data_IF_397634892733
#
_entry.id   IF_397634892733
#
_cell.length_a   1.000
_cell.length_b   1.000
_cell.length_c   1.000
_cell.angle_alpha   90.00
_cell.angle_beta   90.00
_cell.angle_gamma   90.00
#
_symmetry.space_group_name_H-M   'P 1'
#
loop_
_entity.id
_entity.type
_entity.pdbx_description
1 polymer ?
#
# COMPACT_ATOMS: atom_id res chain seq x y z
N UNK A 1 -19.35 3.37 -0.35
CA UNK A 1 -19.53 3.83 -2.01
C UNK A 1 -18.89 5.33 -1.86
N UNK A 2 -17.98 5.75 -2.64
CA UNK A 2 -17.66 7.21 -2.93
C UNK A 2 -18.54 7.10 -4.65
N UNK A 3 -18.76 8.14 -4.83
CA UNK A 3 -19.34 8.31 -6.42
C UNK A 3 -18.44 9.60 -7.56
N UNK A 4 -17.71 8.89 -8.32
CA UNK A 4 -16.59 9.72 -9.47
C UNK A 4 -17.42 10.36 -10.81
N UNK A 5 -16.87 11.04 -11.42
CA UNK A 5 -17.32 11.58 -12.10
C UNK A 5 -16.47 11.30 -13.43
N UNK A 6 -16.40 10.63 -14.45
CA UNK A 6 -15.18 10.41 -15.14
C UNK A 6 -16.19 10.52 -17.00
N UNK A 7 -15.27 11.28 -18.15
CA UNK A 7 -15.36 11.59 -19.10
C UNK A 7 -14.85 10.43 -19.80
N UNK A 8 -15.96 9.54 -20.62
CA UNK A 8 -15.51 8.92 -21.59
C UNK A 8 -16.27 8.78 -23.06
N UNK A 9 -15.54 8.97 -23.81
CA UNK A 9 -15.88 8.98 -25.42
C UNK A 9 -17.55 7.97 -25.37
N UNK A 10 -18.78 8.61 -26.33
CA UNK A 10 -19.90 8.02 -26.59
C UNK A 10 -19.69 6.04 -27.14
N UNK A 11 -18.74 6.16 -28.31
CA UNK A 11 -18.41 4.51 -27.88
C UNK A 11 -18.02 3.66 -27.41
N UNK A 12 -16.78 4.20 -26.19
CA UNK A 12 -16.66 3.51 -24.90
C UNK A 12 -17.70 3.45 -24.03
N UNK A 13 -18.89 4.03 -23.60
CA UNK A 13 -19.92 3.87 -23.34
C UNK A 13 -20.83 2.99 -23.77
N UNK A 14 -21.15 2.74 -24.94
CA UNK A 14 -21.77 1.59 -26.11
C UNK A 14 -20.99 0.69 -25.92
N UNK A 15 -19.83 0.40 -25.82
CA UNK A 15 -19.06 -0.98 -26.01
C UNK A 15 -19.11 -1.29 -24.57
N UNK A 16 -18.83 -0.77 -23.45
CA UNK A 16 -19.24 -0.79 -22.30
C UNK A 16 -20.64 -1.42 -21.90
N UNK A 17 -21.45 -0.93 -22.35
CA UNK A 17 -23.07 -1.02 -21.58
C UNK A 17 -22.87 -2.81 -22.78
N UNK A 18 -22.58 -2.44 -24.10
CA UNK A 18 -22.91 -3.87 -24.59
C UNK A 18 -21.83 -5.58 -23.58
N UNK A 19 -20.87 -4.79 -23.32
CA UNK A 19 -20.00 -5.55 -22.42
C UNK A 19 -20.58 -5.99 -21.28
N UNK A 20 -21.34 -5.38 -20.57
CA UNK A 20 -21.69 -5.05 -19.41
C UNK A 20 -23.27 -6.34 -19.94
N UNK A 21 -24.09 -5.98 -20.38
CA UNK A 21 -25.11 -7.31 -20.78
C UNK A 21 -24.41 -9.12 -21.82
N UNK A 22 -24.17 -8.79 -22.23
CA UNK A 22 -23.11 -10.23 -22.59
C UNK A 22 -22.89 -10.69 -21.21
N UNK A 23 -22.18 -10.13 -20.01
CA UNK A 23 -21.70 -10.87 -19.06
C UNK A 23 -22.88 -11.14 -17.72
N UNK A 24 -24.14 -10.37 -18.36
CA UNK A 24 -25.15 -10.24 -17.09
C UNK A 24 -25.55 -9.60 -16.01
N UNK A 25 -24.14 -8.35 -15.87
CA UNK A 25 -22.79 -7.67 -15.03
C UNK A 25 -23.89 -6.20 -15.24
N UNK A 26 -23.86 -5.51 -14.40
CA UNK A 26 -24.27 -4.20 -14.13
C UNK A 26 -22.79 -3.21 -14.31
N UNK A 27 -23.21 -2.16 -15.52
CA UNK A 27 -21.96 -1.34 -15.99
C UNK A 27 -21.37 -0.74 -14.91
N UNK A 28 -21.49 -0.52 -13.95
CA UNK A 28 -20.94 -0.06 -12.38
C UNK A 28 -20.01 -1.17 -12.25
N UNK A 29 -20.60 -2.69 -12.07
CA UNK A 29 -19.54 -4.30 -11.66
C UNK A 29 -18.51 -4.24 -12.32
N UNK A 30 -18.52 -4.27 -14.22
CA UNK A 30 -17.25 -4.05 -15.06
C UNK A 30 -16.92 -3.14 -15.08
N UNK A 31 -17.14 -2.10 -14.61
CA UNK A 31 -15.92 -0.56 -14.12
C UNK A 31 -15.14 -1.26 -12.95
N UNK A 32 -15.92 -1.53 -12.11
CA UNK A 32 -14.91 -1.83 -10.50
C UNK A 32 -14.14 -3.33 -10.72
N UNK A 33 -14.47 -4.49 -11.70
CA UNK A 33 -13.17 -4.82 -11.84
C UNK A 33 -12.27 -4.79 -13.01
N UNK A 34 -12.29 -3.76 -13.92
CA UNK A 34 -11.65 -3.36 -14.86
C UNK A 34 -10.32 -2.73 -14.02
N UNK A 35 -11.25 -1.71 -12.47
CA UNK A 35 -9.89 -1.00 -12.28
C UNK A 35 -9.37 -1.99 -11.24
N UNK A 36 -9.74 -3.03 -10.63
CA UNK A 36 -8.75 -3.72 -9.70
C UNK A 36 -7.69 -4.65 -10.54
N UNK A 37 -8.19 -4.92 -12.23
CA UNK A 37 -7.87 -5.54 -12.83
C UNK A 37 -6.16 -4.26 -13.17
N UNK A 38 -6.85 -3.21 -14.03
CA UNK A 38 -5.85 -2.29 -14.07
C UNK A 38 -4.88 -2.27 -12.93
N UNK A 39 -5.47 -1.91 -11.59
CA UNK A 39 -4.61 -1.87 -10.49
C UNK A 39 -3.59 -3.10 -10.22
N UNK A 40 -4.16 -3.96 -10.74
CA UNK A 40 -2.93 -5.13 -10.23
C UNK A 40 -2.10 -5.38 -11.48
N UNK A 41 -1.98 -4.98 -12.71
CA UNK A 41 -1.40 -4.97 -13.88
C UNK A 41 -0.67 -3.51 -13.59
N UNK A 42 -0.75 -2.65 -13.07
CA UNK A 42 0.45 -1.71 -12.83
C UNK A 42 1.22 -1.97 -12.12
N UNK A 43 2.41 -1.59 -12.55
CA UNK A 43 3.81 -2.08 -12.09
C UNK A 43 3.82 -1.01 -10.52
N UNK A 44 3.14 -1.71 -9.66
CA UNK A 44 2.94 -1.05 -8.04
C UNK A 44 3.07 0.37 -7.75
N UNK A 45 2.58 1.38 -8.01
CA UNK A 45 2.72 2.50 -7.19
C UNK A 45 2.85 2.73 -5.65
N UNK A 46 2.42 1.32 -5.44
CA UNK A 46 2.62 0.64 -4.11
C UNK A 46 3.81 -0.30 -3.96
N UNK A 47 5.28 0.14 -4.78
CA UNK A 47 6.38 -0.16 -4.72
C UNK A 47 7.02 -0.05 -3.81
N UNK A 48 6.49 -0.48 -2.37
CA UNK A 48 7.17 -0.48 -0.62
C UNK A 48 8.59 -1.43 -0.77
N UNK A 49 8.96 -1.48 -2.11
CA UNK A 49 10.37 -2.78 -2.34
C UNK A 49 11.10 -1.78 -2.18
N UNK A 50 11.28 -0.04 -1.42
CA UNK A 50 12.24 0.91 -1.06
C UNK A 50 12.27 0.25 0.12
N UNK A 51 11.12 -0.10 1.13
CA UNK A 51 11.09 -0.32 2.17
C UNK A 51 11.88 -1.91 2.64
N UNK A 52 11.66 -2.95 1.81
CA UNK A 52 12.40 -4.38 1.65
C UNK A 52 13.47 -4.04 1.36
N UNK A 53 14.07 -2.63 0.26
CA UNK A 53 15.68 -2.69 0.17
C UNK A 53 16.04 -1.91 1.20
N UNK A 54 15.50 -1.16 1.92
CA UNK A 54 15.82 -0.29 2.94
C UNK A 54 15.91 -1.11 4.39
N UNK A 55 15.56 -2.70 4.04
CA UNK A 55 15.69 -3.50 5.30
C UNK A 55 16.89 -3.70 5.85
N UNK A 56 17.23 -3.92 6.93
CA UNK A 56 18.84 -3.91 7.26
C UNK A 56 20.29 -3.15 6.54
N UNK A 57 20.17 -1.83 5.92
CA UNK A 57 20.84 -0.59 5.79
C UNK A 57 21.94 -0.59 6.87
N UNK A 58 21.20 -0.44 8.31
CA UNK A 58 21.59 0.32 9.45
C UNK A 58 22.09 -0.82 10.39
N UNK A 59 21.94 -2.04 10.32
CA UNK A 59 22.20 -3.10 11.17
C UNK A 59 23.45 -3.54 11.45
N UNK A 60 24.61 -3.13 10.19
CA UNK A 60 26.09 -3.49 10.57
C UNK A 60 26.96 -2.56 10.73
N UNK A 61 26.07 -1.27 11.32
CA UNK A 61 26.59 -0.09 11.01
C UNK A 61 27.34 0.00 12.37
N UNK A 62 28.76 0.13 12.88
CA UNK A 62 29.16 0.22 14.05
C UNK A 62 29.86 1.75 14.18
N UNK A 63 29.41 2.64 13.25
CA UNK A 63 29.41 4.05 13.33
C UNK A 63 28.55 5.14 14.20
N UNK A 64 27.50 4.59 14.68
CA UNK A 64 26.05 4.86 15.28
C UNK A 64 26.29 4.04 16.25
N UNK A 65 26.19 4.48 17.80
CA UNK A 65 25.90 3.78 18.91
C UNK A 65 25.13 3.14 18.64
N UNK A 66 24.87 2.05 19.74
CA UNK A 66 23.75 1.42 20.09
C UNK A 66 22.62 2.32 21.08
N UNK A 67 21.23 2.30 20.07
CA UNK A 67 20.10 3.32 20.94
C UNK A 67 19.79 2.58 21.76
N UNK A 68 19.50 1.33 21.95
CA UNK A 68 19.33 0.23 23.50
C UNK A 68 20.04 0.91 24.59
N UNK A 69 21.19 0.36 24.33
CA UNK A 69 22.44 0.61 25.72
C UNK A 69 22.15 2.15 25.62
N UNK A 70 22.00 3.41 24.83
CA UNK A 70 21.98 4.77 24.99
C UNK A 70 21.16 4.99 26.18
N UNK A 71 19.30 4.34 25.58
CA UNK A 71 18.71 4.87 26.27
C UNK A 71 18.69 3.86 27.71
N UNK A 72 19.06 2.70 28.14
CA UNK A 72 19.77 2.19 29.31
C UNK A 72 20.73 3.27 30.27
N UNK A 73 21.91 3.58 29.65
CA UNK A 73 22.46 4.48 30.49
C UNK A 73 21.51 6.17 30.62
N UNK A 74 20.77 6.43 30.05
CA UNK A 74 19.89 7.60 30.69
C UNK A 74 19.12 7.16 31.28
N UNK A 75 18.64 5.89 31.82
CA UNK A 75 17.47 4.93 32.67
C UNK A 75 18.71 4.48 33.84
N UNK A 76 19.31 4.21 33.77
CA UNK A 76 19.75 3.76 35.10
C UNK A 76 19.58 4.13 36.50
N UNK A 77 18.99 5.52 36.87
CA UNK A 77 18.23 5.56 38.03
C UNK A 77 16.86 5.45 38.46
N UNK A 78 16.34 4.05 36.92
CA UNK A 78 14.79 3.65 37.33
C UNK A 78 14.82 2.08 37.79
N UNK A 79 14.08 1.71 38.29
CA UNK A 79 14.27 0.12 38.71
C UNK A 79 13.53 -0.66 37.61
N UNK A 80 14.25 -1.35 37.51
CA UNK A 80 13.54 -2.38 35.86
C UNK A 80 12.30 -3.04 36.63
N UNK A 81 11.73 -3.10 35.45
CA UNK A 81 10.47 -3.74 35.69
C UNK A 81 10.03 -5.21 36.65
N UNK A 82 11.45 -6.07 36.36
CA UNK A 82 11.26 -7.36 36.79
C UNK A 82 11.78 -7.08 38.45
N UNK A 83 11.90 -5.74 38.81
CA UNK A 83 12.23 -5.66 40.13
C UNK A 83 11.06 -4.71 40.94
N UNK A 84 10.01 -4.77 40.46
CA UNK A 84 8.62 -4.05 40.80
C UNK A 84 8.02 -4.95 41.16
#
# INVERSE_FOLDING_TARGET
MTRILADLPDEDIRWLDARAATQGKSRASVLREAVARFKAQSPADDRKDWIERGYGYWADRLDIGDGVEYQRAIREDRTPYEDL
#
